data_IF_030138617981
#
_entry.id   IF_030138617981
#
_cell.length_a   1.000
_cell.length_b   1.000
_cell.length_c   1.000
_cell.angle_alpha   90.00
_cell.angle_beta   90.00
_cell.angle_gamma   90.00
#
_symmetry.space_group_name_H-M   'P 1'
#
loop_
_entity.id
_entity.type
_entity.pdbx_description
1 polymer ?
#
# COMPACT_ATOMS: atom_id res chain seq x y z
N UNK A 1 23.89 -0.66 23.73
CA UNK A 1 24.63 0.39 22.46
C UNK A 1 23.27 0.79 21.65
N UNK A 2 23.57 2.20 21.65
CA UNK A 2 21.63 3.22 21.79
C UNK A 2 21.31 2.92 19.94
N UNK A 3 20.06 2.77 19.77
CA UNK A 3 19.17 2.54 18.64
C UNK A 3 19.80 3.48 17.50
N UNK A 4 19.83 3.17 16.51
CA UNK A 4 20.04 4.30 15.26
C UNK A 4 19.09 5.33 15.32
N UNK A 5 19.61 6.59 15.07
CA UNK A 5 18.83 7.81 15.43
C UNK A 5 18.69 8.40 13.62
N UNK A 6 17.78 8.55 12.55
CA UNK A 6 17.86 9.42 11.31
C UNK A 6 18.69 10.06 11.20
N UNK A 7 17.73 11.03 12.32
CA UNK A 7 18.27 12.68 12.17
C UNK A 7 20.00 12.79 12.75
N UNK A 8 20.19 12.46 13.68
CA UNK A 8 21.46 12.56 14.30
C UNK A 8 22.25 10.92 14.39
N UNK A 9 23.85 11.80 14.50
CA UNK A 9 24.52 10.82 14.70
C UNK A 9 25.54 11.57 15.60
N UNK A 10 25.22 11.27 17.22
CA UNK A 10 25.53 11.70 17.82
C UNK A 10 24.83 13.32 18.50
N UNK A 11 25.92 14.32 18.75
CA UNK A 11 25.45 15.63 18.26
C UNK A 11 25.58 16.23 16.81
N UNK A 12 26.21 15.31 16.13
CA UNK A 12 25.94 15.64 14.86
C UNK A 12 24.71 15.39 13.86
N UNK A 13 24.38 16.28 12.94
CA UNK A 13 22.63 16.17 12.22
C UNK A 13 23.53 15.06 10.73
N UNK A 14 22.48 14.47 10.19
CA UNK A 14 22.88 13.97 9.31
C UNK A 14 22.55 14.39 7.83
N UNK A 15 23.37 14.32 7.01
CA UNK A 15 22.96 15.28 5.75
C UNK A 15 21.82 15.27 5.10
N UNK A 16 20.65 13.33 5.18
CA UNK A 16 19.65 14.10 4.86
C UNK A 16 18.43 14.77 5.71
N UNK A 17 18.97 14.84 7.02
CA UNK A 17 17.75 15.99 7.30
C UNK A 17 18.49 17.10 8.06
N UNK A 18 19.77 17.49 7.42
CA UNK A 18 19.84 18.69 7.75
C UNK A 18 19.72 19.93 7.37
N UNK A 19 18.74 19.77 6.51
CA UNK A 19 17.45 21.29 6.02
C UNK A 19 16.45 21.40 6.74
N UNK A 20 15.57 19.74 7.31
CA UNK A 20 14.59 19.92 7.88
C UNK A 20 14.93 20.43 9.45
N UNK A 21 16.12 19.97 10.07
CA UNK A 21 16.95 20.34 11.45
C UNK A 21 16.72 21.70 11.46
N UNK A 22 17.47 23.05 10.07
CA UNK A 22 17.48 23.65 10.24
C UNK A 22 16.06 24.81 10.33
N UNK A 23 15.35 24.29 9.49
CA UNK A 23 13.79 24.78 9.64
C UNK A 23 13.28 24.26 11.05
N UNK A 24 13.58 23.03 11.17
CA UNK A 24 12.69 22.94 12.69
C UNK A 24 13.54 24.08 13.80
N UNK A 25 14.70 24.17 13.71
CA UNK A 25 14.71 25.25 14.62
C UNK A 25 14.92 26.78 14.61
N UNK A 26 14.13 26.84 13.85
CA UNK A 26 13.36 28.46 13.39
C UNK A 26 12.05 28.21 13.71
N UNK A 27 11.48 26.99 14.07
CA UNK A 27 9.95 26.94 14.54
C UNK A 27 9.64 27.12 15.98
N UNK A 28 8.72 27.98 16.38
CA UNK A 28 8.06 27.85 17.61
C UNK A 28 7.45 26.51 18.15
N UNK A 29 7.93 26.04 18.63
CA UNK A 29 7.68 24.34 19.33
C UNK A 29 5.84 24.33 19.72
N UNK A 30 5.56 25.51 20.20
CA UNK A 30 3.94 25.77 20.50
C UNK A 30 2.79 25.81 19.26
N UNK A 31 3.60 26.49 18.34
CA UNK A 31 3.16 26.60 17.23
C UNK A 31 3.08 25.37 16.59
N UNK A 32 4.09 24.66 16.86
CA UNK A 32 3.95 23.27 15.75
C UNK A 32 3.33 22.00 16.60
N UNK A 33 2.93 22.20 18.10
CA UNK A 33 2.08 21.33 18.93
C UNK A 33 0.74 22.26 18.60
N UNK A 34 -0.06 22.96 17.86
CA UNK A 34 -0.71 23.44 17.81
C UNK A 34 -1.21 22.87 15.97
N UNK A 35 -0.05 23.36 14.66
CA UNK A 35 -0.48 22.92 13.95
C UNK A 35 -0.93 21.04 13.74
N UNK A 36 -0.20 20.47 14.32
CA UNK A 36 -0.17 19.03 14.92
C UNK A 36 -1.57 19.00 15.41
N UNK A 37 -2.08 19.08 16.72
CA UNK A 37 -3.44 19.02 17.23
C UNK A 37 -4.59 19.47 15.92
N UNK A 38 -4.43 20.47 14.86
CA UNK A 38 -5.72 21.19 14.57
C UNK A 38 -6.18 19.95 13.20
N UNK A 39 -3.90 19.55 12.19
CA UNK A 39 -4.12 18.49 11.39
C UNK A 39 -4.77 16.78 11.63
N UNK A 40 -4.67 16.44 13.18
CA UNK A 40 -5.53 15.51 14.06
C UNK A 40 -6.84 15.91 13.84
N UNK A 41 -7.47 17.34 14.12
CA UNK A 41 -8.75 17.60 14.51
C UNK A 41 -9.25 17.44 12.16
N UNK A 42 -8.42 17.78 11.42
CA UNK A 42 -8.86 17.70 10.12
C UNK A 42 -8.84 16.11 9.87
N UNK A 43 -7.88 15.31 10.07
CA UNK A 43 -8.21 13.50 10.16
C UNK A 43 -9.77 13.00 10.71
N UNK A 44 -9.98 13.47 11.71
CA UNK A 44 -11.08 13.15 12.56
C UNK A 44 -12.02 13.17 11.49
N UNK A 45 -12.14 14.64 10.77
CA UNK A 45 -13.58 15.11 10.21
C UNK A 45 -13.40 13.83 8.86
N UNK A 46 -11.60 13.89 8.19
CA UNK A 46 -12.24 13.36 6.71
C UNK A 46 -12.80 11.70 7.02
N UNK A 47 -12.71 11.42 8.29
CA UNK A 47 -12.69 9.96 8.37
C UNK A 47 -11.04 9.02 7.81
N UNK A 48 -10.28 9.52 8.03
CA UNK A 48 -9.13 8.82 8.26
C UNK A 48 -8.65 7.90 9.59
N UNK A 49 -9.43 6.81 9.73
CA UNK A 49 -9.27 5.82 11.15
C UNK A 49 -9.05 4.83 10.59
N UNK A 50 -7.87 3.82 11.63
CA UNK A 50 -7.82 2.66 11.33
C UNK A 50 -8.25 2.07 12.62
N UNK A 51 -8.70 0.57 12.40
CA UNK A 51 -8.75 -0.29 13.33
C UNK A 51 -7.79 -1.36 14.18
N UNK A 52 -6.97 -1.13 15.14
CA UNK A 52 -6.26 -2.17 15.49
C UNK A 52 -6.73 -3.20 15.48
N UNK A 53 -6.14 -4.43 14.74
CA UNK A 53 -6.50 -5.67 14.68
C UNK A 53 -5.85 -6.34 16.23
N UNK A 54 -7.11 -7.10 16.18
CA UNK A 54 -7.27 -7.67 17.76
C UNK A 54 -8.18 -8.07 18.47
N UNK A 55 -9.11 -6.88 18.40
CA UNK A 55 -10.50 -6.31 19.35
C UNK A 55 -11.58 -6.59 18.56
N UNK A 56 -12.18 -7.16 18.50
CA UNK A 56 -13.88 -6.90 17.63
C UNK A 56 -14.51 -5.97 18.71
N UNK A 57 -13.87 -5.34 19.65
CA UNK A 57 -14.62 -3.74 20.00
C UNK A 57 -13.15 -2.63 19.73
N UNK A 58 -12.84 -2.94 18.65
CA UNK A 58 -11.83 -1.84 18.67
C UNK A 58 -12.79 -0.71 17.54
N UNK A 59 -13.12 0.12 18.68
CA UNK A 59 -13.17 1.90 18.22
C UNK A 59 -12.45 2.64 17.53
N UNK A 60 -12.94 2.95 15.97
CA UNK A 60 -12.04 3.59 15.36
C UNK A 60 -11.12 4.80 15.93
N UNK A 61 -9.51 3.99 16.21
CA UNK A 61 -8.65 5.04 16.18
C UNK A 61 -8.18 5.73 15.65
N UNK A 62 -8.06 7.24 15.94
CA UNK A 62 -6.99 8.69 15.10
C UNK A 62 -5.55 7.52 14.58
N UNK A 63 -5.03 7.52 14.10
CA UNK A 63 -3.38 7.52 13.62
C UNK A 63 -3.00 8.87 14.53
N UNK A 64 -2.20 8.79 15.51
CA UNK A 64 -1.26 10.04 15.90
C UNK A 64 -0.54 10.40 14.62
N UNK A 65 -0.57 11.90 14.08
CA UNK A 65 0.11 12.06 13.28
C UNK A 65 1.04 13.14 13.40
N UNK A 66 2.58 13.11 13.37
CA UNK A 66 3.93 13.17 14.19
C UNK A 66 4.31 14.04 12.66
N UNK A 67 4.57 15.60 13.07
CA UNK A 67 5.26 16.34 12.13
C UNK A 67 6.18 16.52 11.52
N UNK A 68 7.11 15.71 12.32
CA UNK A 68 8.62 15.30 11.81
C UNK A 68 8.65 13.96 10.79
N UNK A 69 9.50 14.53 9.47
CA UNK A 69 9.10 13.68 8.65
C UNK A 69 9.92 11.96 8.53
N UNK A 70 9.89 11.46 8.37
CA UNK A 70 10.83 10.22 7.68
C UNK A 70 11.40 10.52 6.55
N UNK A 71 12.84 10.95 6.58
CA UNK A 71 13.66 11.08 5.70
C UNK A 71 14.58 10.07 4.96
N UNK A 72 13.91 9.22 3.94
CA UNK A 72 14.62 8.57 2.89
C UNK A 72 15.61 8.93 1.92
N UNK A 73 16.86 9.40 1.95
CA UNK A 73 17.73 9.92 0.91
C UNK A 73 17.58 9.29 -0.40
N UNK A 74 17.75 9.70 -1.82
CA UNK A 74 17.80 9.47 -2.93
C UNK A 74 18.40 8.11 -3.36
N UNK A 75 20.08 8.17 -2.77
CA UNK A 75 20.44 6.86 -2.89
C UNK A 75 20.09 5.49 -1.94
N UNK A 76 19.58 6.16 -0.72
CA UNK A 76 19.01 4.94 -0.02
C UNK A 76 17.35 4.48 -0.69
N UNK A 77 17.41 5.07 -1.34
CA UNK A 77 15.82 4.62 -1.66
C UNK A 77 16.29 3.99 -3.10
N UNK A 78 17.19 4.42 -4.04
CA UNK A 78 17.35 3.32 -4.59
C UNK A 78 17.22 2.12 -4.98
N UNK A 79 18.78 2.21 -3.59
CA UNK A 79 19.26 0.52 -2.95
C UNK A 79 17.89 -0.04 -2.75
N UNK A 80 17.04 0.61 -2.11
CA UNK A 80 15.96 0.09 -1.06
C UNK A 80 14.99 -0.55 -2.40
N UNK A 81 14.60 0.38 -3.04
CA UNK A 81 13.54 0.14 -4.09
C UNK A 81 13.90 -1.51 -4.65
N UNK A 82 15.49 -1.40 -5.18
CA UNK A 82 15.82 -2.16 -6.12
C UNK A 82 15.70 -3.93 -5.18
N UNK A 83 16.06 -3.43 -4.19
CA UNK A 83 15.87 -4.68 -3.31
C UNK A 83 14.48 -5.19 -2.95
N UNK A 84 13.43 -4.15 -2.91
CA UNK A 84 11.80 -4.37 -3.03
C UNK A 84 11.52 -4.75 -4.48
N UNK A 85 11.66 -4.22 -5.44
CA UNK A 85 11.68 -5.33 -6.41
C UNK A 85 11.87 -6.47 -7.00
N UNK A 86 13.08 -6.89 -6.59
CA UNK A 86 13.66 -8.26 -6.32
C UNK A 86 12.93 -8.98 -6.04
N UNK A 87 12.40 -8.74 -4.40
CA UNK A 87 11.53 -9.20 -3.60
C UNK A 87 10.20 -9.91 -4.37
N UNK A 88 9.57 -8.60 -4.92
CA UNK A 88 8.36 -8.71 -5.44
C UNK A 88 8.34 -10.23 -6.47
N UNK A 89 9.49 -9.57 -7.45
CA UNK A 89 9.72 -10.91 -8.51
C UNK A 89 9.55 -12.14 -8.41
N UNK A 90 10.84 -12.25 -7.09
CA UNK A 90 10.83 -13.76 -6.51
C UNK A 90 9.64 -14.36 -5.68
N UNK A 91 8.33 -13.40 -5.09
CA UNK A 91 7.49 -13.82 -4.35
C UNK A 91 6.04 -14.20 -5.64
N UNK A 92 5.90 -13.07 -6.77
CA UNK A 92 5.79 -13.77 -7.98
C UNK A 92 5.88 -15.13 -8.69
N UNK A 93 7.13 -15.22 -8.81
CA UNK A 93 7.58 -16.65 -9.23
C UNK A 93 7.87 -17.74 -8.30
N UNK A 94 8.01 -17.23 -7.08
CA UNK A 94 7.03 -18.68 -6.10
C UNK A 94 5.76 -19.02 -6.17
N UNK A 95 5.00 -18.00 -6.19
CA UNK A 95 3.39 -18.45 -6.09
C UNK A 95 3.42 -18.92 -7.66
N UNK A 96 3.72 -18.85 -8.73
CA UNK A 96 3.84 -19.25 -10.03
C UNK A 96 4.39 -20.74 -9.65
N UNK A 97 5.26 -21.07 -9.59
CA UNK A 97 5.66 -22.52 -9.28
C UNK A 97 4.72 -23.62 -8.04
N UNK A 98 4.37 -22.89 -7.24
CA UNK A 98 3.60 -23.48 -6.38
C UNK A 98 2.22 -23.78 -6.51
N UNK A 99 1.78 -23.15 -7.65
CA UNK A 99 0.40 -23.64 -8.00
C UNK A 99 0.65 -24.68 -9.68
N UNK A 100 1.99 -24.88 -9.82
CA UNK A 100 2.22 -25.63 -11.12
C UNK A 100 3.38 -26.79 -11.15
N UNK A 101 4.68 -26.37 -11.10
CA UNK A 101 5.92 -27.49 -11.55
C UNK A 101 5.87 -27.59 -10.25
N UNK A 102 5.77 -27.18 -9.11
CA UNK A 102 6.91 -27.16 -7.97
C UNK A 102 8.30 -27.53 -7.44
N UNK A 103 9.08 -26.92 -8.44
CA UNK A 103 10.58 -27.22 -8.66
C UNK A 103 11.35 -26.75 -7.81
N UNK A 104 10.61 -25.64 -7.03
CA UNK A 104 11.47 -25.04 -5.15
C UNK A 104 11.01 -26.34 -4.60
N UNK A 105 10.20 -27.04 -4.67
CA UNK A 105 9.59 -27.87 -3.60
C UNK A 105 10.61 -29.36 -4.30
N UNK A 106 10.17 -29.66 -5.15
CA UNK A 106 11.19 -30.99 -6.13
C UNK A 106 12.39 -30.69 -5.90
N UNK A 107 12.77 -29.38 -5.96
CA UNK A 107 14.54 -29.42 -5.64
C UNK A 107 14.96 -29.47 -3.96
N UNK A 108 14.28 -29.52 -3.00
CA UNK A 108 14.07 -29.75 -1.70
C UNK A 108 14.65 -28.47 -0.79
N UNK A 109 14.67 -26.83 -1.37
CA UNK A 109 14.78 -26.07 -1.21
C UNK A 109 13.43 -25.57 -0.05
N UNK A 110 12.54 -25.61 -0.16
CA UNK A 110 11.19 -25.66 0.57
C UNK A 110 10.49 -26.63 1.08
N UNK A 111 10.56 -27.08 2.11
CA UNK A 111 9.96 -28.35 2.43
C UNK A 111 8.45 -28.32 2.03
N UNK A 112 7.78 -29.91 1.50
CA UNK A 112 6.71 -29.92 1.00
C UNK A 112 5.36 -29.82 2.22
N UNK A 113 5.77 -29.45 3.11
CA UNK A 113 4.84 -29.89 4.63
C UNK A 113 4.71 -28.37 4.97
N UNK A 114 5.89 -27.31 4.35
CA UNK A 114 4.91 -25.88 4.50
C UNK A 114 4.16 -25.28 3.76
N UNK A 115 3.85 -26.41 2.46
CA UNK A 115 3.09 -25.58 1.58
C UNK A 115 1.66 -26.92 1.69
N UNK A 116 1.81 -28.01 1.48
CA UNK A 116 0.65 -28.73 1.70
C UNK A 116 -0.43 -29.12 3.23
N UNK A 117 -0.34 -28.47 3.89
CA UNK A 117 -0.79 -28.20 5.37
C UNK A 117 -0.64 -26.92 5.53
N UNK A 118 -0.53 -25.98 4.73
CA UNK A 118 -0.68 -24.64 4.62
C UNK A 118 -2.53 -24.01 4.89
N UNK A 119 -3.13 -23.66 5.44
CA UNK A 119 -4.39 -23.31 5.30
C UNK A 119 -4.62 -22.19 4.63
N UNK A 120 -3.15 -21.49 3.86
CA UNK A 120 -3.59 -20.55 2.47
C UNK A 120 -3.12 -20.59 1.33
N UNK A 121 -3.03 -21.87 1.09
CA UNK A 121 -2.92 -22.65 -0.25
C UNK A 121 -3.93 -23.42 -0.65
N UNK A 122 -4.79 -22.66 -2.03
CA UNK A 122 -5.64 -22.56 -2.27
C UNK A 122 -5.65 -23.73 -3.51
N UNK A 123 -6.54 -24.93 -3.48
CA UNK A 123 -5.98 -25.66 -4.37
C UNK A 123 -6.54 -25.44 -5.86
N UNK A 124 -7.74 -24.65 -5.83
CA UNK A 124 -8.36 -24.22 -6.86
C UNK A 124 -7.71 -23.78 -7.92
N UNK A 125 -6.57 -23.09 -7.27
CA UNK A 125 -5.26 -21.98 -8.01
C UNK A 125 -4.18 -23.08 -8.70
N UNK A 126 -4.50 -24.54 -8.37
CA UNK A 126 -3.45 -25.12 -9.68
C UNK A 126 -3.57 -25.17 -10.64
N UNK A 127 -2.41 -25.07 -11.63
CA UNK A 127 -2.59 -24.95 -12.75
C UNK A 127 -3.66 -23.49 -13.03
N UNK A 128 -4.05 -22.63 -12.90
CA UNK A 128 -4.32 -21.42 -13.17
C UNK A 128 -3.40 -20.27 -13.63
N UNK A 129 -3.19 -19.75 -14.46
CA UNK A 129 -2.55 -18.80 -14.51
C UNK A 129 -3.08 -17.40 -14.98
N UNK A 130 -2.88 -16.36 -13.61
CA UNK A 130 -3.74 -15.19 -13.71
C UNK A 130 -3.32 -14.30 -14.98
N UNK A 131 -3.97 -13.45 -15.32
CA UNK A 131 -3.15 -12.52 -16.60
C UNK A 131 -2.04 -11.43 -16.47
N UNK A 132 -1.29 -11.95 -16.78
CA UNK A 132 0.16 -10.73 -17.01
C UNK A 132 0.99 -11.99 -15.98
N UNK A 133 0.72 -13.15 -16.05
CA UNK A 133 1.45 -13.93 -14.78
C UNK A 133 1.55 -13.46 -13.26
N UNK A 134 0.72 -12.15 -13.22
CA UNK A 134 0.86 -11.85 -11.62
C UNK A 134 -0.57 -12.22 -10.63
N UNK A 135 0.20 -12.42 -9.56
CA UNK A 135 -0.34 -13.14 -8.76
C UNK A 135 -0.48 -11.94 -7.78
N UNK A 136 0.54 -11.26 -7.02
CA UNK A 136 0.23 -10.07 -6.31
C UNK A 136 0.61 -9.10 -6.90
N UNK A 137 -0.44 -8.51 -7.18
CA UNK A 137 -0.76 -7.01 -8.05
C UNK A 137 0.12 -5.81 -6.99
N UNK A 138 -0.61 -5.72 -5.63
CA UNK A 138 -0.17 -5.16 -4.64
C UNK A 138 0.37 -5.43 -3.79
N UNK A 139 1.59 -4.87 -2.94
CA UNK A 139 2.59 -5.75 -1.87
C UNK A 139 2.67 -4.80 -1.02
N UNK A 140 2.61 -4.87 0.07
CA UNK A 140 3.01 -4.50 1.27
C UNK A 140 4.22 -4.93 2.20
N UNK A 141 5.22 -4.58 1.36
CA UNK A 141 7.03 -4.69 2.55
C UNK A 141 7.18 -3.92 4.25
N UNK A 142 7.36 -4.68 4.83
CA UNK A 142 7.26 -4.31 6.09
C UNK A 142 8.95 -4.14 6.31
N UNK A 143 9.70 -2.64 6.55
CA UNK A 143 11.30 -2.63 6.60
C UNK A 143 11.34 -1.79 7.94
N UNK A 144 12.38 -2.43 8.44
CA UNK A 144 12.54 -2.02 9.71
C UNK A 144 14.53 -1.77 9.41
N UNK A 145 14.69 -0.50 10.26
CA UNK A 145 16.20 0.21 9.83
C UNK A 145 16.98 0.17 10.97
N UNK A 146 18.22 -0.54 11.01
CA UNK A 146 19.07 -0.93 12.45
C UNK A 146 20.42 0.21 12.50
N UNK A 147 20.93 0.38 11.20
CA UNK A 147 22.05 1.44 10.80
C UNK A 147 21.98 1.92 9.47
N UNK A 148 22.68 2.83 9.19
CA UNK A 148 23.17 3.70 7.97
C UNK A 148 22.75 3.31 6.66
N UNK A 149 22.88 1.40 6.21
CA UNK A 149 23.04 1.03 5.48
C UNK A 149 21.83 -0.86 5.20
N UNK A 150 21.89 -0.31 7.22
CA UNK A 150 21.16 -1.76 7.46
C UNK A 150 19.26 -2.03 7.31
N UNK A 151 18.74 -2.30 6.29
CA UNK A 151 17.85 -2.34 6.08
C UNK A 151 17.10 -4.16 6.10
N UNK A 152 16.02 -4.30 6.78
CA UNK A 152 15.61 -5.78 7.34
C UNK A 152 14.22 -5.65 6.74
N UNK A 153 13.75 -6.59 6.05
CA UNK A 153 12.28 -6.70 6.01
C UNK A 153 11.90 -7.74 6.86
N UNK A 154 10.20 -7.50 7.54
CA UNK A 154 9.74 -7.99 8.76
C UNK A 154 9.01 -9.10 8.09
N UNK A 155 7.92 -8.64 7.44
CA UNK A 155 6.79 -8.72 6.69
C UNK A 155 6.48 -8.97 4.90
N UNK A 156 5.79 -9.98 4.93
CA UNK A 156 5.25 -9.21 3.51
C UNK A 156 3.79 -9.57 3.17
N UNK A 157 3.25 -8.35 3.00
CA UNK A 157 1.58 -8.26 2.79
C UNK A 157 1.24 -8.47 1.40
N UNK A 158 0.85 -9.91 1.17
CA UNK A 158 0.56 -10.41 -0.47
C UNK A 158 -1.04 -10.10 -0.62
N UNK A 159 -1.72 -9.94 0.39
CA UNK A 159 -3.43 -10.20 0.48
C UNK A 159 -4.06 -9.26 -0.26
N UNK A 160 -4.51 -8.55 0.93
CA UNK A 160 -5.02 -7.37 0.54
C UNK A 160 -4.11 -5.92 1.44
N UNK A 161 -3.17 -5.71 0.92
CA UNK A 161 -1.92 -4.77 1.73
C UNK A 161 -3.07 -3.11 1.95
N UNK A 162 -3.01 -2.78 3.09
CA UNK A 162 -3.21 -1.49 2.82
C UNK A 162 -2.79 -0.75 3.50
N UNK A 163 -2.85 0.96 3.28
CA UNK A 163 -2.25 2.02 3.92
C UNK A 163 -1.56 3.11 3.05
N UNK A 164 -2.36 3.09 1.69
CA UNK A 164 -1.85 4.14 0.79
C UNK A 164 -2.50 5.23 0.72
N UNK A 165 -3.94 5.29 1.11
CA UNK A 165 -5.00 6.14 1.91
C UNK A 165 -3.88 7.07 2.86
N UNK A 166 -3.41 6.89 3.63
CA UNK A 166 -2.53 7.48 4.65
C UNK A 166 -1.70 8.17 4.52
N UNK A 167 -0.32 7.74 3.52
CA UNK A 167 0.44 7.67 2.43
C UNK A 167 0.55 8.79 1.78
N UNK A 168 -0.97 9.29 1.14
CA UNK A 168 -1.52 10.32 0.43
C UNK A 168 -1.99 11.11 1.05
N UNK A 169 -2.49 11.11 2.16
CA UNK A 169 -3.42 12.39 3.27
C UNK A 169 -2.20 13.09 3.99
N UNK A 170 -1.16 11.95 4.35
CA UNK A 170 0.00 12.32 5.33
C UNK A 170 0.99 13.29 3.99
N UNK A 171 1.22 13.10 2.98
CA UNK A 171 2.08 13.94 2.26
C UNK A 171 1.00 15.29 1.95
N UNK A 172 -0.52 15.29 1.63
CA UNK A 172 -1.06 16.53 1.57
C UNK A 172 -1.06 17.83 2.57
N UNK A 173 -1.19 16.91 3.91
CA UNK A 173 -1.28 17.81 4.98
C UNK A 173 0.09 17.74 5.38
N UNK A 174 1.32 17.47 4.96
CA UNK A 174 2.36 18.16 5.64
C UNK A 174 2.54 19.42 4.41
N UNK A 175 2.30 19.07 3.27
CA UNK A 175 2.19 20.18 1.86
C UNK A 175 1.22 21.63 2.59
N UNK A 176 -0.14 21.33 2.77
CA UNK A 176 -1.05 22.46 3.80
C UNK A 176 -0.23 23.05 4.53
N UNK A 177 0.34 22.55 5.54
CA UNK A 177 0.63 22.89 6.64
C UNK A 177 2.46 23.91 6.94
N UNK A 178 2.89 22.67 5.96
CA UNK A 178 4.21 23.56 6.05
C UNK A 178 5.03 23.88 4.37
N UNK A 179 4.29 24.61 3.51
CA UNK A 179 4.35 24.55 2.01
C UNK A 179 6.07 24.95 1.67
N UNK A 180 6.66 25.78 2.60
CA UNK A 180 7.95 26.50 2.93
C UNK A 180 8.69 25.68 3.23
N UNK A 181 8.36 24.31 3.61
CA UNK A 181 9.64 23.12 3.60
C UNK A 181 9.56 22.18 2.67
N UNK A 182 8.55 22.29 2.15
CA UNK A 182 8.58 21.56 0.61
C UNK A 182 9.29 22.43 -0.54
N UNK A 183 9.35 23.73 -0.24
CA UNK A 183 10.34 25.08 -1.42
C UNK A 183 12.10 24.42 -1.02
N UNK A 184 12.12 23.73 0.39
CA UNK A 184 13.31 23.93 1.04
C UNK A 184 14.16 22.71 0.56
N UNK A 185 13.14 21.48 0.58
CA UNK A 185 13.36 20.29 0.12
C UNK A 185 12.77 19.76 -0.51
N UNK A 186 13.64 18.81 -1.88
CA UNK A 186 13.01 18.49 -2.79
C UNK A 186 12.72 16.61 -3.14
N UNK A 187 11.62 16.99 -2.21
CA UNK A 187 10.59 16.01 -1.81
C UNK A 187 10.09 15.01 -3.35
N UNK A 188 9.93 14.13 -3.88
CA UNK A 188 9.72 13.45 -5.12
C UNK A 188 8.06 13.23 -4.61
N UNK A 189 7.34 13.23 -5.74
CA UNK A 189 5.61 13.42 -5.69
C UNK A 189 5.41 11.87 -4.97
N UNK A 190 4.09 11.46 -4.41
CA UNK A 190 3.37 10.42 -4.37
C UNK A 190 1.88 10.00 -4.83
N UNK A 191 1.65 11.12 -5.13
CA UNK A 191 0.08 11.43 -5.64
C UNK A 191 -0.06 10.91 -6.75
N UNK A 192 0.27 10.58 -7.81
CA UNK A 192 -0.26 9.65 -9.36
C UNK A 192 0.11 8.03 -8.55
N UNK A 193 -0.40 7.81 -7.34
CA UNK A 193 -0.20 6.00 -7.15
C UNK A 193 -1.10 5.72 -7.77
N UNK A 194 -2.66 6.43 -7.22
CA UNK A 194 -3.69 5.92 -7.86
C UNK A 194 -4.14 5.79 -9.31
N UNK A 195 -3.24 6.46 -10.41
CA UNK A 195 -3.57 6.52 -11.78
C UNK A 195 -2.36 4.96 -12.17
N UNK A 196 -1.11 5.09 -11.48
CA UNK A 196 -0.61 3.93 -11.93
C UNK A 196 -0.92 2.59 -11.48
N UNK A 197 -1.69 2.64 -10.24
CA UNK A 197 -2.43 1.59 -10.02
C UNK A 197 -3.53 0.98 -10.85
N UNK A 198 -4.37 2.23 -11.46
CA UNK A 198 -5.54 1.72 -12.23
C UNK A 198 -4.78 1.68 -14.06
N UNK A 199 -3.76 2.11 -13.48
CA UNK A 199 -3.07 1.44 -14.94
C UNK A 199 -1.91 0.09 -14.97
N UNK A 200 -2.14 -0.32 -13.89
CA UNK A 200 -1.74 -1.70 -13.77
C UNK A 200 -2.78 -2.90 -14.05
N UNK A 201 -3.31 -2.48 -12.70
CA UNK A 201 -4.99 -3.03 -13.10
C UNK A 201 -5.29 -3.43 -14.39
N UNK A 202 -5.78 -2.17 -15.13
CA UNK A 202 -5.72 -2.01 -16.41
C UNK A 202 -4.92 -3.27 -17.71
N UNK A 203 -3.93 -2.89 -17.17
CA UNK A 203 -2.87 -4.01 -18.61
C UNK A 203 -2.91 -5.09 -18.09
N UNK A 204 -3.58 -5.63 -16.89
CA UNK A 204 -4.15 -7.52 -16.18
C UNK A 204 -5.58 -7.84 -17.12
N UNK A 205 -5.93 -7.51 -18.04
CA UNK A 205 -7.34 -7.33 -18.58
C UNK A 205 -7.01 -8.52 -19.31
N UNK A 206 -8.19 -9.41 -18.66
CA UNK A 206 -8.49 -11.35 -19.10
C UNK A 206 -8.49 -11.08 -20.61
N UNK A 207 -7.98 -12.31 -21.44
CA UNK A 207 -9.05 -12.55 -22.69
C UNK A 207 -10.40 -12.60 -22.45
N UNK A 208 -10.66 -11.91 -23.66
CA UNK A 208 -12.57 -11.92 -23.82
C UNK A 208 -12.88 -10.70 -22.97
N UNK A 209 -12.10 -9.86 -22.30
CA UNK A 209 -11.82 -8.45 -21.48
C UNK A 209 -12.63 -7.55 -23.05
N UNK A 210 -12.41 -5.82 -22.23
CA UNK A 210 -12.38 -5.13 -23.17
C UNK A 210 -10.76 -4.12 -22.71
N UNK A 211 -9.77 -4.72 -24.24
CA UNK A 211 -8.34 -4.55 -23.72
C UNK A 211 -8.36 -2.88 -23.82
N UNK A 212 -9.22 -1.79 -24.36
CA UNK A 212 -8.58 -1.08 -24.89
C UNK A 212 -9.23 -0.10 -23.45
N UNK A 213 -10.38 -0.31 -23.04
CA UNK A 213 -10.59 0.42 -21.84
C UNK A 213 -11.87 -0.52 -20.89
N UNK A 214 -11.17 -1.36 -20.13
CA UNK A 214 -11.24 -2.68 -19.60
C UNK A 214 -11.84 -1.70 -17.89
N UNK A 215 -13.11 -2.51 -17.58
CA UNK A 215 -14.01 -1.90 -16.36
C UNK A 215 -13.68 -2.57 -15.41
N UNK A 216 -12.79 -1.78 -14.77
CA UNK A 216 -11.66 -2.04 -13.41
C UNK A 216 -13.02 -1.69 -12.27
N UNK A 217 -12.96 -2.37 -11.16
CA UNK A 217 -13.94 -2.14 -9.81
C UNK A 217 -13.38 -2.37 -8.84
N UNK A 218 -13.60 -1.57 -7.54
CA UNK A 218 -12.96 -2.21 -6.21
C UNK A 218 -13.87 -2.99 -5.49
N UNK A 219 -13.89 -4.16 -4.92
CA UNK A 219 -14.82 -4.62 -4.35
C UNK A 219 -14.27 -4.85 -2.78
N UNK A 220 -15.54 -4.28 -2.22
CA UNK A 220 -15.56 -3.97 -0.56
C UNK A 220 -16.54 -4.64 -0.53
N UNK A 221 -16.13 -5.47 1.32
CA UNK A 221 -17.23 -5.87 2.23
C UNK A 221 -18.08 -4.26 2.93
N UNK A 222 -18.04 -3.46 2.35
CA UNK A 222 -19.04 -2.09 2.90
C UNK A 222 -18.02 -1.91 4.10
N UNK A 223 -18.99 -0.84 4.24
CA UNK A 223 -19.02 0.45 5.78
C UNK A 223 -18.71 -0.50 7.10
N UNK A 224 -18.81 -1.50 7.06
CA UNK A 224 -18.08 -1.98 8.98
C UNK A 224 -17.00 -2.58 8.98
N UNK A 225 -16.39 -2.44 7.41
CA UNK A 225 -14.69 -2.91 7.09
C UNK A 225 -14.06 -1.91 7.54
N UNK A 226 -13.11 -2.06 8.31
CA UNK A 226 -12.11 -0.96 9.09
C UNK A 226 -11.46 -0.45 7.70
N UNK A 227 -11.09 -0.71 6.97
CA UNK A 227 -10.32 -0.11 5.44
C UNK A 227 -11.33 0.40 4.17
N UNK A 228 -12.80 0.52 5.03
CA UNK A 228 -13.54 0.85 3.73
C UNK A 228 -13.50 2.20 3.18
N UNK A 229 -12.86 3.38 3.91
CA UNK A 229 -12.57 4.63 4.07
C UNK A 229 -11.20 4.47 2.93
N UNK A 230 -10.72 3.62 3.07
CA UNK A 230 -9.33 3.42 2.00
C UNK A 230 -9.69 2.26 0.65
N UNK A 231 -10.79 2.13 0.81
CA UNK A 231 -11.46 1.28 -0.49
C UNK A 231 -12.02 1.85 -1.53
N UNK A 232 -13.05 3.17 -0.43
CA UNK A 232 -13.84 3.90 -1.35
C UNK A 232 -12.80 5.35 -1.51
N UNK A 233 -11.81 5.72 -1.06
CA UNK A 233 -11.10 6.91 -1.58
C UNK A 233 -10.40 6.43 -2.83
N UNK A 234 -9.31 4.88 -2.56
CA UNK A 234 -8.40 4.47 -3.75
C UNK A 234 -9.68 4.35 -5.02
N UNK A 235 -10.73 3.94 -4.90
CA UNK A 235 -11.60 3.88 -5.73
C UNK A 235 -12.27 5.25 -6.71
N UNK A 236 -12.43 6.19 -5.81
CA UNK A 236 -12.71 7.43 -6.27
C UNK A 236 -11.36 7.93 -6.95
N UNK A 237 -10.09 7.67 -6.20
CA UNK A 237 -8.63 8.62 -6.95
C UNK A 237 -8.48 8.12 -7.86
N UNK A 238 -8.38 6.37 -8.43
CA UNK A 238 -8.64 5.85 -9.82
C UNK A 238 -9.49 6.30 -10.35
N UNK A 239 -11.05 6.61 -9.83
CA UNK A 239 -12.26 7.25 -10.83
C UNK A 239 -12.58 5.66 -11.62
N UNK A 240 -12.94 4.67 -10.47
CA UNK A 240 -13.27 3.05 -11.24
C UNK A 240 -14.54 2.92 -10.08
N UNK A 241 -15.02 1.86 -10.05
CA UNK A 241 -16.65 1.59 -9.52
C UNK A 241 -15.98 0.79 -7.88
N UNK A 242 -16.78 1.30 -7.07
CA UNK A 242 -17.08 0.07 -5.82
C UNK A 242 -17.80 -0.13 -5.85
N UNK A 243 -17.85 -1.64 -5.32
CA UNK A 243 -18.73 -2.39 -5.48
C UNK A 243 -18.76 -3.23 -4.05
N UNK A 244 -19.98 -3.49 -3.86
CA UNK A 244 -20.55 -4.84 -2.44
C UNK A 244 -20.83 -5.84 -3.46
N UNK A 245 -20.58 -7.24 -2.69
CA UNK A 245 -20.61 -8.55 -3.51
C UNK A 245 -22.52 -8.33 -3.92
N UNK A 246 -23.07 -7.59 -2.99
CA UNK A 246 -24.95 -7.91 -3.44
C UNK A 246 -24.77 -6.92 -4.59
N UNK A 247 -23.84 -6.66 -5.16
CA UNK A 247 -24.32 -5.23 -6.38
C UNK A 247 -23.73 -6.51 -7.70
N UNK A 248 -23.14 -7.59 -7.40
CA UNK A 248 -22.06 -8.15 -8.37
C UNK A 248 -23.28 -9.83 -8.63
N UNK A 249 -23.21 -9.72 -9.99
CA UNK A 249 -23.61 -11.48 -10.39
C UNK A 249 -22.43 -12.40 -11.21
N UNK A 250 -22.50 -13.70 -11.24
CA UNK A 250 -21.89 -14.50 -12.56
C UNK A 250 -22.84 -14.56 -13.69
N UNK A 251 -22.76 -13.62 -14.59
CA UNK A 251 -23.15 -13.56 -16.06
C UNK A 251 -22.64 -14.14 -17.22
N UNK A 252 -23.07 -15.22 -18.11
CA UNK A 252 -22.04 -15.92 -19.05
C UNK A 252 -20.68 -16.17 -18.80
N UNK A 253 -20.85 -16.45 -17.63
CA UNK A 253 -18.93 -16.69 -16.75
C UNK A 253 -18.11 -15.78 -16.44
N UNK A 254 -18.76 -14.51 -16.45
CA UNK A 254 -18.40 -13.19 -16.40
C UNK A 254 -19.23 -13.09 -14.92
N UNK A 255 -17.94 -11.79 -14.06
CA UNK A 255 -18.83 -11.23 -13.21
C UNK A 255 -18.94 -9.56 -13.77
N UNK A 256 -20.05 -9.24 -13.24
CA UNK A 256 -20.88 -8.26 -13.86
C UNK A 256 -21.52 -7.27 -12.63
N UNK A 257 -21.50 -6.36 -12.48
CA UNK A 257 -22.24 -5.21 -11.33
C UNK A 257 -23.49 -4.83 -12.00
N UNK A 258 -24.49 -4.50 -11.00
CA UNK A 258 -25.81 -4.51 -11.59
C UNK A 258 -25.73 -2.64 -11.78
N UNK A 259 -26.18 -2.05 -12.93
CA UNK A 259 -26.43 -1.17 -12.92
C UNK A 259 -28.18 -0.54 -13.87
N UNK A 260 -28.47 0.92 -13.52
CA UNK A 260 -29.88 1.13 -13.97
C UNK A 260 -30.48 0.44 -15.77
N UNK A 261 -28.89 0.19 -16.38
CA UNK A 261 -29.61 -0.04 -17.54
C UNK A 261 -29.31 -1.48 -17.84
N UNK A 262 -29.00 -2.31 -16.99
CA UNK A 262 -28.69 -3.68 -16.97
C UNK A 262 -27.56 -3.96 -16.07
N UNK A 263 -26.98 -5.18 -16.52
CA UNK A 263 -25.79 -6.05 -15.78
C UNK A 263 -24.59 -6.02 -17.00
N UNK A 264 -23.56 -4.42 -15.99
CA UNK A 264 -22.77 -4.77 -16.93
C UNK A 264 -21.16 -5.65 -17.02
N UNK A 265 -20.37 -6.26 -17.47
CA UNK A 265 -19.57 -6.97 -16.99
C UNK A 265 -18.09 -6.08 -16.63
N UNK A 266 -17.38 -6.70 -15.38
CA UNK A 266 -16.21 -6.46 -14.69
C UNK A 266 -15.28 -7.12 -15.66
N UNK A 267 -14.13 -6.46 -15.99
CA UNK A 267 -12.55 -6.83 -16.68
C UNK A 267 -11.96 -7.23 -15.06
N UNK A 268 -11.78 -6.65 -14.53
CA UNK A 268 -10.65 -6.36 -13.32
C UNK A 268 -11.25 -5.87 -11.90
N UNK A 269 -10.92 -6.80 -11.03
CA UNK A 269 -12.05 -6.60 -9.27
C UNK A 269 -10.68 -6.61 -8.69
#
# INVERSE_FOLDING_TARGET
MAPFDEMLAGDQVRPPYSRVKAWLDTQNPASLAQKAHDAEGVFRKTGITFAVYGDAEAAERLIPFDIVPRIISGTEWSRLSLGIEQRVMALNAFLDDIYHRQEIVRAGIVPKHLIAHNEAFIPEMIDFRPPGNVYTHIIGVDIVRTGENEFYVLEDNARTPSGVSYMLENRETMMQLFPELFQQVKVRPVETYPQMLRQSLAAVCPPGGNADNPTVAVLTPGIHNSAYYEHSFLADQMGVHLVEGSDLQVIDGRVAMRTTEGFQPIDVL
#
